data_IF_161328863578
#
_entry.id   IF_161328863578
#
_cell.length_a   1.000
_cell.length_b   1.000
_cell.length_c   1.000
_cell.angle_alpha   90.00
_cell.angle_beta   90.00
_cell.angle_gamma   90.00
#
_symmetry.space_group_name_H-M   'P 1'
#
loop_
_entity.id
_entity.type
_entity.pdbx_description
1 polymer ?
#
# COMPACT_ATOMS: atom_id res chain seq x y z
N UNK A 1 -14.98 -12.04 6.53
CA UNK A 1 -16.23 -11.05 7.23
C UNK A 1 -15.41 -9.18 6.86
N UNK A 2 -16.58 -8.86 6.83
CA UNK A 2 -16.26 -7.18 6.34
C UNK A 2 -15.05 -6.76 6.81
N UNK A 3 -13.81 -6.94 7.65
CA UNK A 3 -12.70 -6.66 8.04
C UNK A 3 -11.66 -7.30 7.23
N UNK A 4 -11.95 -8.58 6.83
CA UNK A 4 -10.78 -9.23 5.70
C UNK A 4 -11.38 -8.65 4.20
N UNK A 5 -13.02 -8.37 3.99
CA UNK A 5 -12.97 -7.52 2.57
C UNK A 5 -12.19 -6.07 2.34
N UNK A 6 -11.85 -5.42 3.77
CA UNK A 6 -11.83 -4.36 3.50
C UNK A 6 -9.88 -4.16 3.75
N UNK A 7 -9.53 -5.35 4.27
CA UNK A 7 -7.72 -5.37 4.13
C UNK A 7 -7.92 -5.77 2.69
N UNK A 8 -8.68 -6.64 2.11
CA UNK A 8 -8.44 -6.58 0.38
C UNK A 8 -8.25 -5.75 -0.79
N UNK A 9 -9.41 -4.93 -0.05
CA UNK A 9 -9.63 -4.07 -0.43
C UNK A 9 -8.94 -3.04 -0.65
N UNK A 10 -8.02 -2.32 0.69
CA UNK A 10 -6.34 -1.33 0.44
C UNK A 10 -5.60 -2.18 0.04
N UNK A 11 -5.34 -3.56 0.54
CA UNK A 11 -4.20 -4.07 -0.59
C UNK A 11 -4.54 -3.69 -1.63
N UNK A 12 -5.52 -4.28 -2.21
CA UNK A 12 -6.06 -4.03 -3.99
C UNK A 12 -5.52 -2.56 -4.45
N UNK A 13 -6.56 -1.72 -3.39
CA UNK A 13 -6.06 -0.33 -4.16
C UNK A 13 -4.92 0.49 -4.13
N UNK A 14 -3.85 -0.23 -3.13
CA UNK A 14 -2.70 0.22 -2.93
C UNK A 14 -1.72 0.05 -4.11
N UNK A 15 -2.30 -1.19 -4.66
CA UNK A 15 -1.30 -1.95 -5.87
C UNK A 15 -1.87 -1.16 -7.35
N UNK A 16 -2.83 -0.95 -6.98
CA UNK A 16 -3.66 -0.01 -8.41
C UNK A 16 -3.69 1.18 -8.32
N UNK A 17 -2.85 1.86 -7.20
CA UNK A 17 -2.58 3.58 -7.19
C UNK A 17 -1.24 3.40 -7.81
N UNK A 18 -0.25 2.41 -7.27
CA UNK A 18 1.53 2.49 -7.28
C UNK A 18 1.72 1.80 -9.10
N UNK A 19 0.12 1.14 -9.53
CA UNK A 19 0.58 0.67 -11.28
C UNK A 19 -0.49 1.34 -11.66
N UNK A 20 -0.62 2.61 -11.56
CA UNK A 20 -0.93 4.14 -12.13
C UNK A 20 -0.09 5.00 -12.96
N UNK A 21 -0.37 5.33 -14.13
CA UNK A 21 0.82 5.86 -15.52
C UNK A 21 1.09 7.54 -14.07
N UNK A 22 2.57 7.42 -14.34
CA UNK A 22 3.44 8.46 -13.63
C UNK A 22 2.97 10.15 -14.30
N UNK A 23 3.01 9.82 -16.04
CA UNK A 23 2.57 11.08 -16.06
C UNK A 23 0.81 11.39 -16.28
N UNK A 24 1.00 12.59 -15.89
CA UNK A 24 -0.34 13.20 -16.13
C UNK A 24 -1.00 13.91 -17.39
N UNK A 25 -1.52 12.71 -17.85
CA UNK A 25 -2.44 12.91 -19.05
C UNK A 25 -2.83 14.90 -19.53
N UNK A 26 -3.28 15.16 -18.44
CA UNK A 26 -4.28 16.83 -18.30
C UNK A 26 -2.46 17.52 -18.09
N UNK A 27 -2.14 17.49 -17.55
CA UNK A 27 -0.85 18.67 -17.21
C UNK A 27 0.58 18.32 -17.52
N UNK A 28 0.50 17.17 -18.17
CA UNK A 28 1.92 16.47 -18.86
C UNK A 28 3.04 16.71 -17.53
N UNK A 29 2.82 16.36 -16.62
CA UNK A 29 3.50 16.24 -15.55
C UNK A 29 3.74 15.17 -15.04
N UNK A 30 4.98 14.80 -14.84
CA UNK A 30 5.33 13.35 -13.58
C UNK A 30 5.26 13.52 -12.09
N UNK A 31 4.02 12.14 -11.79
CA UNK A 31 3.51 12.77 -10.74
C UNK A 31 3.15 11.02 -10.05
N UNK A 32 4.51 11.10 -9.37
CA UNK A 32 4.19 9.44 -8.61
C UNK A 32 3.17 9.51 -7.32
N UNK A 33 2.56 8.79 -8.06
CA UNK A 33 1.53 8.34 -7.09
C UNK A 33 1.60 7.35 -5.44
N UNK A 34 2.69 7.67 -4.78
CA UNK A 34 2.84 7.15 -3.81
C UNK A 34 2.21 7.28 -2.62
N UNK A 35 2.21 8.89 -1.97
CA UNK A 35 1.36 8.84 -0.90
C UNK A 35 0.21 8.41 -1.01
N UNK A 36 -0.73 8.61 -2.07
CA UNK A 36 -1.92 7.97 -1.94
C UNK A 36 -2.06 6.40 -1.83
N UNK A 37 -1.10 5.70 -2.30
CA UNK A 37 -0.78 4.52 -1.72
C UNK A 37 -0.33 3.88 -0.72
N UNK A 38 0.40 4.51 -0.24
CA UNK A 38 1.03 4.96 1.53
C UNK A 38 -0.05 4.92 2.32
N UNK A 39 -1.02 5.59 2.02
CA UNK A 39 -2.14 5.80 3.04
C UNK A 39 -2.82 4.17 2.90
N UNK A 40 -3.61 3.85 1.65
CA UNK A 40 -3.71 2.70 1.65
C UNK A 40 -2.81 1.40 2.22
N UNK A 41 -1.70 1.54 2.21
CA UNK A 41 -0.98 0.77 3.07
C UNK A 41 -0.75 0.65 4.19
N UNK A 42 -1.19 2.02 5.10
CA UNK A 42 -1.27 2.08 6.54
C UNK A 42 -2.57 1.25 6.80
N UNK A 43 -3.94 1.63 6.01
CA UNK A 43 -5.00 1.15 5.81
C UNK A 43 -4.77 -0.38 6.64
N UNK A 44 -4.69 -0.87 5.15
CA UNK A 44 -4.10 -2.18 5.31
C UNK A 44 -3.74 -2.71 6.41
N UNK A 45 -2.17 -1.93 7.26
CA UNK A 45 -1.44 -2.09 8.41
C UNK A 45 -2.99 -2.64 9.59
N UNK A 46 -3.26 -1.26 9.57
CA UNK A 46 -4.74 -1.52 10.69
C UNK A 46 -5.43 -2.31 10.55
N UNK A 47 -6.41 -2.77 9.50
CA UNK A 47 -6.83 -3.69 9.19
C UNK A 47 -6.52 -4.97 9.72
N UNK A 48 -5.57 -5.32 9.73
CA UNK A 48 -4.23 -6.70 9.96
C UNK A 48 -4.59 -6.81 11.64
N UNK A 49 -4.20 -5.32 11.55
CA UNK A 49 -4.10 -5.15 13.50
C UNK A 49 -5.48 -5.69 14.07
N UNK A 50 -6.46 -5.24 13.57
CA UNK A 50 -8.03 -5.33 14.26
C UNK A 50 -8.52 -6.78 13.73
N UNK A 51 -7.84 -7.88 12.95
CA UNK A 51 -7.93 -8.87 12.34
C UNK A 51 -7.34 -9.95 13.64
N UNK A 52 -6.31 -9.43 13.93
CA UNK A 52 -5.22 -9.92 14.68
C UNK A 52 -5.70 -10.19 16.47
N UNK A 53 -6.17 -8.72 16.76
CA UNK A 53 -6.71 -8.59 18.11
C UNK A 53 -8.06 -9.57 18.52
N UNK A 54 -8.85 -9.29 17.27
CA UNK A 54 -9.98 -10.13 17.51
C UNK A 54 -9.60 -11.71 17.65
N UNK A 55 -7.89 -12.23 16.81
CA UNK A 55 -8.26 -13.95 17.44
C UNK A 55 -9.28 -14.61 16.14
N UNK A 56 -9.36 -14.15 14.96
CA UNK A 56 -10.06 -14.51 13.70
C UNK A 56 -9.13 -15.08 12.57
N UNK A 57 -7.70 -14.97 13.10
CA UNK A 57 -6.73 -15.32 12.36
C UNK A 57 -5.37 -15.98 13.35
N UNK A 58 -5.53 -17.26 12.78
CA UNK A 58 -3.87 -18.30 13.14
C UNK A 58 -2.71 -17.91 13.05
N UNK A 59 -1.62 -18.55 13.85
CA UNK A 59 -0.60 -18.01 13.65
C UNK A 59 0.21 -18.06 12.67
N UNK A 60 0.16 -18.70 11.36
CA UNK A 60 0.36 -18.91 10.10
C UNK A 60 -0.30 -18.05 9.22
N UNK A 61 -1.35 -17.76 9.34
CA UNK A 61 -2.26 -16.55 8.90
C UNK A 61 -1.39 -14.95 9.33
N UNK A 62 -1.57 -15.08 10.25
CA UNK A 62 -0.70 -13.44 10.73
C UNK A 62 0.74 -13.69 10.40
N UNK A 63 1.35 -14.03 10.07
CA UNK A 63 2.59 -14.47 9.43
C UNK A 63 2.57 -14.28 7.62
N UNK A 64 1.67 -14.10 6.99
CA UNK A 64 1.10 -14.55 5.76
C UNK A 64 0.61 -12.61 5.86
N UNK A 65 -0.33 -12.33 6.40
CA UNK A 65 -0.85 -10.61 6.80
C UNK A 65 0.39 -9.57 6.78
N UNK A 66 1.25 -10.18 7.82
CA UNK A 66 2.44 -9.37 8.04
C UNK A 66 3.84 -9.34 6.76
N UNK A 67 4.09 -9.94 5.69
CA UNK A 67 4.57 -10.37 4.34
C UNK A 67 3.69 -9.90 3.69
N UNK A 68 2.35 -9.83 3.76
CA UNK A 68 1.54 -8.80 2.54
C UNK A 68 1.82 -7.50 3.07
N UNK A 69 1.74 -6.77 4.25
CA UNK A 69 1.67 -5.09 4.48
C UNK A 69 3.35 -5.02 4.34
N UNK A 70 4.29 -5.93 4.41
CA UNK A 70 5.50 -5.31 4.43
C UNK A 70 5.74 -5.06 3.10
N UNK A 71 5.21 -6.03 1.78
CA UNK A 71 5.27 -6.26 0.74
C UNK A 71 4.25 -4.60 -0.23
N UNK A 72 4.01 -4.39 0.61
CA UNK A 72 3.01 -2.71 0.66
C UNK A 72 3.96 -1.98 0.33
N UNK A 73 4.41 -2.23 1.75
CA UNK A 73 5.51 -0.27 2.71
C UNK A 73 6.81 -0.69 1.64
N UNK A 74 7.07 -1.90 1.28
CA UNK A 74 8.05 -1.53 0.38
C UNK A 74 7.96 -1.39 -0.87
N UNK A 75 7.22 -1.81 -1.47
CA UNK A 75 6.61 -0.60 -2.49
C UNK A 75 6.22 -0.10 -2.83
N UNK A 76 5.60 1.20 -1.60
CA UNK A 76 6.02 2.28 -1.40
C UNK A 76 6.80 2.48 -1.17
N UNK A 77 8.16 2.05 -0.92
CA UNK A 77 9.26 3.01 -0.74
C UNK A 77 10.01 2.97 -1.86
N UNK A 78 10.28 2.15 -2.79
CA UNK A 78 10.76 1.54 -3.95
C UNK A 78 9.89 2.88 -4.46
N UNK A 79 8.60 3.53 -4.61
CA UNK A 79 8.47 4.23 -5.50
C UNK A 79 8.50 5.24 -5.29
N UNK A 80 8.60 6.00 -3.81
CA UNK A 80 8.72 7.13 -3.07
C UNK A 80 10.36 7.63 -3.62
N UNK A 81 11.07 6.56 -3.63
CA UNK A 81 12.80 6.84 -3.84
C UNK A 81 13.19 7.59 -5.61
N UNK A 82 11.95 7.61 -6.35
CA UNK A 82 11.90 7.51 -7.75
C UNK A 82 11.26 9.34 -7.34
N UNK A 83 11.09 9.82 -6.29
CA UNK A 83 10.29 10.92 -6.51
C UNK A 83 11.38 12.52 -6.23
N UNK A 84 11.07 13.28 -6.68
CA UNK A 84 12.21 14.69 -6.14
C UNK A 84 12.63 14.70 -4.34
N UNK A 85 11.01 14.40 -3.66
CA UNK A 85 11.24 14.65 -2.50
C UNK A 85 12.30 13.81 -1.68
N UNK A 86 12.39 12.55 -2.46
CA UNK A 86 13.39 11.64 -2.16
C UNK A 86 14.76 11.89 -2.46
N UNK A 87 15.42 12.87 -3.43
CA UNK A 87 16.86 13.62 -4.09
C UNK A 87 16.26 12.64 -5.51
N UNK A 88 15.57 12.18 -5.95
CA UNK A 88 15.75 11.93 -7.31
C UNK A 88 15.85 13.44 -8.64
N UNK A 89 16.63 12.73 -9.30
CA UNK A 89 17.10 13.87 -10.01
C UNK A 89 16.48 13.74 -11.97
N UNK A 90 15.59 14.88 -12.46
CA UNK A 90 15.28 13.79 -13.88
C UNK A 90 15.74 13.64 -14.67
#
# INVERSE_FOLDING_TARGET
GMLFRHFEDAEAECRRILDTDELDPKTGKRIVMVHPAYDQCIKASHLFNLLDARGVISATERQAYIGRVRSLAKSCADAFVTTEAAGARP
#
